data_IF_277818371518
#
_entry.id   IF_277818371518
#
_cell.length_a   1.000
_cell.length_b   1.000
_cell.length_c   1.000
_cell.angle_alpha   90.00
_cell.angle_beta   90.00
_cell.angle_gamma   90.00
#
_symmetry.space_group_name_H-M   'P 1'
#
loop_
_entity.id
_entity.type
_entity.pdbx_description
1 polymer ?
#
# COMPACT_ATOMS: atom_id res chain seq x y z
N UNK A 1 10.60 18.72 23.39
CA UNK A 1 9.60 18.05 23.10
C UNK A 1 9.43 18.59 21.48
N UNK A 2 8.89 17.81 20.44
CA UNK A 2 8.25 17.64 19.31
C UNK A 2 8.21 19.08 18.86
N UNK A 3 7.08 19.88 19.34
CA UNK A 3 6.68 21.48 19.08
C UNK A 3 7.33 22.41 19.52
N UNK A 4 8.73 21.94 20.56
CA UNK A 4 9.76 23.09 20.68
C UNK A 4 10.52 22.99 19.68
N UNK A 5 11.10 22.10 19.17
CA UNK A 5 12.19 21.43 18.53
C UNK A 5 11.50 21.69 16.88
N UNK A 6 10.62 22.01 17.08
CA UNK A 6 9.65 22.29 15.29
C UNK A 6 10.35 22.23 14.23
N UNK A 7 11.71 23.55 14.50
CA UNK A 7 12.58 24.25 13.63
C UNK A 7 13.75 23.20 13.00
N UNK A 8 14.16 22.74 13.94
CA UNK A 8 15.22 21.44 14.01
C UNK A 8 14.79 20.57 13.28
N UNK A 9 13.65 19.80 13.87
CA UNK A 9 12.92 18.30 13.47
C UNK A 9 12.11 18.94 11.11
N UNK A 10 11.91 19.87 11.44
CA UNK A 10 11.98 20.65 9.94
C UNK A 10 12.82 20.05 8.91
N UNK A 11 14.24 20.23 9.28
CA UNK A 11 14.70 19.62 7.92
C UNK A 11 15.11 18.30 8.19
N UNK A 12 14.62 17.65 9.18
CA UNK A 12 15.22 16.36 9.24
C UNK A 12 13.59 15.16 8.45
N UNK A 13 12.46 15.66 8.17
CA UNK A 13 11.28 15.30 8.14
C UNK A 13 10.66 15.56 6.48
N UNK A 14 10.70 14.79 5.80
CA UNK A 14 10.07 15.07 4.36
C UNK A 14 8.08 14.85 4.99
N UNK A 15 7.46 16.02 3.68
CA UNK A 15 5.93 15.49 4.20
C UNK A 15 5.44 15.71 2.55
N UNK A 16 4.37 14.84 2.72
CA UNK A 16 3.70 15.02 1.30
C UNK A 16 1.83 15.03 1.79
N UNK A 17 1.29 16.18 1.00
CA UNK A 17 0.09 15.63 1.77
C UNK A 17 -1.28 16.17 0.64
N UNK A 18 -1.56 15.25 0.30
CA UNK A 18 -2.85 15.21 -0.55
C UNK A 18 -3.40 16.57 -0.85
N UNK A 19 -3.82 17.06 0.31
CA UNK A 19 -4.61 18.39 0.38
C UNK A 19 -3.98 19.91 0.27
N UNK A 20 -2.38 19.54 0.31
CA UNK A 20 -1.59 20.89 0.25
C UNK A 20 -0.26 20.61 -0.55
N UNK A 21 -0.21 20.58 -1.98
CA UNK A 21 1.16 20.66 -2.95
C UNK A 21 1.76 21.51 -2.42
N UNK A 22 3.36 21.12 -2.11
CA UNK A 22 4.57 22.12 -1.75
C UNK A 22 4.68 23.17 -3.39
N UNK A 23 4.24 22.24 -4.70
CA UNK A 23 4.64 22.90 -5.72
C UNK A 23 3.85 23.71 -6.47
N UNK A 24 3.98 25.07 -6.53
CA UNK A 24 3.50 26.18 -6.86
C UNK A 24 2.63 25.90 -8.37
N UNK A 25 1.31 25.97 -8.94
CA UNK A 25 0.34 25.61 -9.73
C UNK A 25 1.47 26.40 -10.83
N UNK A 26 1.65 27.32 -10.61
CA UNK A 26 1.99 28.70 -11.76
C UNK A 26 3.67 28.01 -12.16
N UNK A 27 4.11 27.82 -11.90
CA UNK A 27 5.64 27.60 -11.58
C UNK A 27 5.84 26.11 -12.22
N UNK A 28 7.64 25.89 -12.79
CA UNK A 28 7.74 24.50 -13.23
C UNK A 28 8.10 24.23 -12.15
N UNK A 29 8.51 22.69 -11.88
CA UNK A 29 9.01 22.00 -10.64
C UNK A 29 10.37 22.32 -10.35
N UNK A 30 11.21 22.84 -11.78
CA UNK A 30 12.45 23.24 -11.29
C UNK A 30 12.58 24.41 -10.18
N UNK A 31 11.62 25.45 -10.63
CA UNK A 31 11.75 26.93 -9.72
C UNK A 31 11.24 26.07 -8.02
N UNK A 32 10.61 25.34 -8.17
CA UNK A 32 9.80 24.98 -6.88
C UNK A 32 11.37 24.29 -5.89
N UNK A 33 11.83 23.26 -6.90
CA UNK A 33 13.12 23.04 -6.27
C UNK A 33 14.27 23.37 -5.93
N UNK A 34 14.52 24.83 -6.57
CA UNK A 34 15.28 26.13 -6.17
C UNK A 34 14.97 26.52 -4.90
N UNK A 35 13.70 26.69 -4.83
CA UNK A 35 13.54 27.58 -3.66
C UNK A 35 13.42 26.61 -2.63
N UNK A 36 12.86 25.32 -2.23
CA UNK A 36 13.25 24.68 -1.50
C UNK A 36 14.40 24.29 -0.78
N UNK A 37 15.66 23.84 -1.72
CA UNK A 37 16.43 24.33 -1.83
C UNK A 37 17.52 25.27 -0.96
N UNK A 38 16.86 26.39 -1.46
CA UNK A 38 17.04 28.12 -0.51
C UNK A 38 16.46 27.83 1.10
N UNK A 39 15.45 27.13 1.17
CA UNK A 39 14.67 27.32 2.33
C UNK A 39 15.16 26.29 3.11
N UNK A 40 15.42 25.24 2.78
CA UNK A 40 16.90 24.05 3.49
C UNK A 40 17.77 24.47 3.74
N UNK A 41 18.48 25.46 3.39
CA UNK A 41 19.35 25.86 3.19
C UNK A 41 20.62 24.65 2.97
N UNK A 42 20.49 24.49 1.30
CA UNK A 42 21.36 23.03 0.96
C UNK A 42 22.65 23.81 0.19
N UNK A 43 23.66 23.62 0.62
CA UNK A 43 24.77 23.85 -0.49
C UNK A 43 24.60 23.65 -1.49
N UNK A 44 24.38 24.57 -2.92
CA UNK A 44 24.28 24.86 -4.56
C UNK A 44 24.56 23.58 -5.29
N UNK A 45 26.62 23.32 -4.84
CA UNK A 45 27.05 22.38 -5.47
C UNK A 45 26.04 20.57 -4.67
N UNK A 46 25.64 20.77 -4.01
CA UNK A 46 25.23 19.24 -3.42
C UNK A 46 23.82 19.26 -3.69
N UNK A 47 23.00 19.87 -3.69
CA UNK A 47 21.54 20.47 -4.23
C UNK A 47 21.54 20.00 -5.49
N UNK A 48 22.59 20.54 -6.51
CA UNK A 48 23.09 20.33 -7.91
C UNK A 48 22.65 18.55 -8.09
N UNK A 49 23.36 18.57 -7.75
CA UNK A 49 24.11 16.42 -7.44
C UNK A 49 22.84 15.62 -6.74
N UNK A 50 22.34 16.39 -5.67
CA UNK A 50 20.95 15.56 -5.19
C UNK A 50 19.88 15.80 -6.38
N UNK A 51 19.80 16.87 -6.87
CA UNK A 51 18.38 17.03 -7.59
C UNK A 51 18.16 16.36 -8.85
N UNK A 52 19.54 15.99 -9.75
CA UNK A 52 20.07 15.11 -10.74
C UNK A 52 19.72 14.28 -10.39
N UNK A 53 19.70 13.43 -9.44
CA UNK A 53 19.96 11.97 -8.96
C UNK A 53 17.95 11.88 -8.43
N UNK A 54 17.49 12.72 -7.96
CA UNK A 54 15.83 12.66 -7.62
C UNK A 54 15.34 12.62 -9.29
N UNK A 55 16.03 13.32 -10.31
CA UNK A 55 15.01 13.56 -11.17
C UNK A 55 15.51 12.62 -11.85
N UNK A 56 16.37 11.60 -12.28
CA UNK A 56 16.66 10.39 -12.26
C UNK A 56 15.59 9.43 -12.07
N UNK A 57 15.88 9.10 -10.65
CA UNK A 57 15.16 8.33 -9.81
C UNK A 57 13.42 8.41 -9.94
N UNK A 58 13.23 9.95 -10.23
CA UNK A 58 11.59 9.85 -10.50
C UNK A 58 10.90 10.14 -11.68
N UNK A 59 12.22 9.90 -12.76
CA UNK A 59 11.76 9.86 -14.43
C UNK A 59 10.99 10.90 -14.22
N UNK A 60 12.07 12.26 -14.08
CA UNK A 60 11.48 13.90 -14.02
C UNK A 60 11.74 15.00 -15.19
N UNK A 61 12.87 14.58 -16.14
CA UNK A 61 13.24 14.84 -16.93
C UNK A 61 12.63 16.15 -17.62
N UNK A 62 11.51 15.69 -18.68
CA UNK A 62 10.49 15.51 -19.44
C UNK A 62 9.41 17.11 -18.67
N UNK A 63 9.62 17.21 -17.49
CA UNK A 63 8.31 17.95 -17.02
C UNK A 63 9.05 18.69 -15.67
N UNK A 64 10.20 19.31 -15.86
CA UNK A 64 10.67 19.44 -14.59
C UNK A 64 10.94 20.98 -14.86
N UNK A 65 10.54 21.01 -16.42
CA UNK A 65 10.44 22.78 -17.04
C UNK A 65 8.83 23.19 -17.22
N UNK A 66 8.31 22.34 -16.95
CA UNK A 66 6.57 22.28 -17.41
C UNK A 66 6.01 22.68 -15.86
N UNK A 67 5.13 24.27 -16.03
CA UNK A 67 4.24 24.49 -15.17
C UNK A 67 3.34 23.34 -14.63
N UNK A 68 3.34 23.13 -13.30
CA UNK A 68 2.67 22.12 -12.27
C UNK A 68 1.16 22.21 -13.19
N UNK A 69 0.74 22.95 -13.01
CA UNK A 69 -0.90 23.08 -13.45
C UNK A 69 -0.98 22.24 -14.78
N UNK A 70 -0.54 21.77 -15.31
CA UNK A 70 0.43 21.36 -16.75
C UNK A 70 0.54 20.04 -16.85
N UNK A 71 0.85 19.36 -15.36
CA UNK A 71 1.52 18.17 -14.98
C UNK A 71 -0.32 17.11 -14.84
N UNK A 72 -0.13 15.81 -14.76
CA UNK A 72 -1.06 15.18 -14.61
C UNK A 72 -0.89 14.53 -12.96
N UNK A 73 -2.31 14.18 -12.62
CA UNK A 73 -2.07 14.07 -11.12
C UNK A 73 -0.62 13.01 -10.85
N UNK A 74 -0.37 12.05 -10.98
CA UNK A 74 0.79 10.96 -11.17
C UNK A 74 2.11 11.94 -11.12
N UNK A 75 2.20 12.32 -12.44
CA UNK A 75 3.33 13.29 -12.64
C UNK A 75 3.36 14.38 -11.34
N UNK A 76 2.26 15.21 -11.10
CA UNK A 76 2.63 16.31 -10.06
C UNK A 76 3.35 15.22 -8.41
N UNK A 77 2.82 14.58 -8.14
CA UNK A 77 3.18 13.27 -7.08
C UNK A 77 4.24 12.78 -7.09
N UNK A 78 5.05 12.52 -8.28
CA UNK A 78 6.28 12.06 -8.33
C UNK A 78 6.93 13.46 -7.96
N UNK A 79 7.03 14.96 -8.37
CA UNK A 79 7.74 15.77 -8.19
C UNK A 79 7.00 16.39 -6.79
N UNK A 80 6.27 16.22 -6.41
CA UNK A 80 6.03 16.09 -4.50
C UNK A 80 7.49 15.35 -3.79
N UNK A 81 6.95 14.07 -4.06
CA UNK A 81 7.63 13.15 -3.25
C UNK A 81 9.07 13.49 -3.56
N UNK A 82 10.09 13.78 -4.78
CA UNK A 82 10.97 14.44 -4.84
C UNK A 82 11.12 15.55 -4.02
N UNK A 83 10.43 16.12 -4.10
CA UNK A 83 10.56 17.71 -3.60
C UNK A 83 10.64 17.51 -2.47
N UNK A 84 10.26 16.54 -1.60
CA UNK A 84 10.04 16.29 0.11
C UNK A 84 11.56 15.31 0.44
N UNK A 85 12.43 14.99 -0.69
CA UNK A 85 13.31 14.24 -0.24
C UNK A 85 15.06 14.83 -0.33
N UNK A 86 14.86 16.04 -1.20
CA UNK A 86 15.66 17.01 -1.78
C UNK A 86 16.62 17.45 -0.34
N UNK A 87 15.97 17.83 0.76
CA UNK A 87 16.98 17.56 1.94
C UNK A 87 17.48 16.42 2.42
N UNK A 88 17.47 15.29 2.44
CA UNK A 88 17.81 14.14 2.36
C UNK A 88 16.98 13.52 4.35
N UNK A 89 15.70 13.94 4.23
CA UNK A 89 14.75 13.84 5.47
C UNK A 89 15.16 12.34 6.47
N UNK A 90 15.24 12.12 7.41
CA UNK A 90 15.10 10.70 7.72
C UNK A 90 13.76 10.11 7.78
N UNK A 91 12.82 10.98 8.18
CA UNK A 91 11.39 10.10 7.83
C UNK A 91 10.54 11.10 6.56
N UNK A 92 10.13 9.93 5.74
CA UNK A 92 9.23 11.04 4.85
C UNK A 92 7.29 10.31 5.33
N UNK A 93 6.65 11.44 5.29
CA UNK A 93 5.18 11.31 5.64
C UNK A 93 4.07 11.35 4.38
N UNK A 94 3.68 10.25 3.94
CA UNK A 94 2.87 10.63 2.77
C UNK A 94 1.46 10.58 2.98
N UNK A 95 0.54 11.24 2.57
CA UNK A 95 -0.85 11.22 3.30
C UNK A 95 -1.79 11.11 2.17
N UNK A 96 -2.19 9.84 2.05
CA UNK A 96 -2.87 9.08 0.84
C UNK A 96 -1.87 9.62 -0.65
N UNK A 97 -0.72 8.93 -0.49
CA UNK A 97 -0.16 9.26 -1.44
C UNK A 97 -0.22 8.78 -2.95
N UNK A 98 -1.34 7.85 -3.30
CA UNK A 98 -1.82 7.11 -4.53
C UNK A 98 -3.36 7.21 -4.87
N UNK A 99 -3.58 8.79 -3.62
CA UNK A 99 -5.33 8.77 -4.32
C UNK A 99 -5.65 9.62 -5.59
N UNK A 100 -7.11 8.67 -6.11
CA UNK A 100 -7.40 9.61 -7.31
C UNK A 100 -5.77 8.87 -8.39
N UNK A 101 -4.82 8.09 -8.28
CA UNK A 101 -4.46 7.73 -9.16
C UNK A 101 -4.75 6.64 -10.22
N UNK A 102 -4.62 6.52 -11.14
CA UNK A 102 -5.22 5.14 -12.19
C UNK A 102 -3.82 4.24 -11.72
N UNK A 103 -4.41 2.45 -11.64
CA UNK A 103 -3.18 1.49 -11.71
C UNK A 103 -1.97 1.30 -12.08
N UNK A 104 -2.25 2.18 -13.23
CA UNK A 104 -0.37 2.04 -13.46
C UNK A 104 0.68 3.09 -12.55
N UNK A 105 -0.34 3.98 -12.67
CA UNK A 105 0.92 5.43 -11.39
C UNK A 105 0.40 4.96 -9.98
N UNK A 106 0.20 4.19 -9.70
CA UNK A 106 -0.08 3.57 -8.25
C UNK A 106 1.07 2.95 -8.11
N UNK A 107 1.20 2.02 -8.98
CA UNK A 107 2.60 1.07 -9.68
C UNK A 107 3.76 1.55 -9.32
N UNK A 108 4.28 2.71 -10.05
CA UNK A 108 5.40 3.28 -10.46
C UNK A 108 5.30 4.12 -9.10
N UNK A 109 4.68 5.01 -8.08
CA UNK A 109 4.97 5.66 -6.96
C UNK A 109 4.99 4.68 -6.19
N UNK A 110 4.36 3.67 -5.66
CA UNK A 110 4.83 2.88 -4.95
C UNK A 110 6.41 2.46 -5.15
N UNK A 111 6.75 1.52 -6.45
CA UNK A 111 7.80 1.64 -6.38
C UNK A 111 9.36 2.00 -6.36
N UNK A 112 8.96 3.86 -6.68
CA UNK A 112 9.96 4.47 -6.04
C UNK A 112 9.49 5.50 -4.52
N UNK A 113 8.47 5.24 -3.90
CA UNK A 113 8.99 4.97 -2.21
C UNK A 113 9.60 3.93 -1.62
N UNK A 114 9.57 2.46 -2.41
CA UNK A 114 9.97 1.75 -1.94
C UNK A 114 11.98 1.36 -2.23
N UNK A 115 11.99 2.34 -3.42
CA UNK A 115 13.83 2.57 -3.70
C UNK A 115 14.03 3.52 -3.11
N UNK A 116 13.57 4.70 -2.38
CA UNK A 116 13.75 5.52 -1.71
C UNK A 116 14.07 5.03 -0.45
N UNK A 117 12.94 3.94 0.33
CA UNK A 117 13.48 3.26 1.53
C UNK A 117 14.48 2.69 1.83
N UNK A 118 14.92 1.52 0.23
CA UNK A 118 15.85 0.74 0.38
C UNK A 118 17.27 1.48 0.22
N UNK A 119 17.31 2.33 -0.56
CA UNK A 119 18.51 2.61 -1.42
C UNK A 119 19.00 3.82 -0.32
N UNK A 120 18.02 4.72 0.58
CA UNK A 120 19.11 5.69 0.86
C UNK A 120 18.11 5.25 2.58
N UNK A 121 17.64 4.23 2.73
CA UNK A 121 17.43 4.29 4.39
C UNK A 121 15.98 5.28 4.85
N UNK A 122 15.61 5.93 3.69
CA UNK A 122 14.74 7.09 4.65
C UNK A 122 13.28 5.92 5.47
N UNK A 123 13.02 6.57 6.36
CA UNK A 123 11.57 5.99 7.26
C UNK A 123 10.63 6.24 6.56
N UNK A 124 9.83 5.53 6.39
CA UNK A 124 8.69 5.86 5.29
C UNK A 124 7.11 5.57 6.65
N UNK A 125 6.31 6.71 6.76
CA UNK A 125 5.21 6.77 7.11
C UNK A 125 4.01 6.79 5.99
N UNK A 126 3.28 6.36 5.77
CA UNK A 126 2.01 6.61 5.27
C UNK A 126 0.62 6.77 5.77
N UNK A 127 -0.42 7.33 5.64
CA UNK A 127 -1.78 6.82 5.54
C UNK A 127 -2.50 6.16 4.07
N UNK A 128 -2.72 5.48 4.10
CA UNK A 128 -3.52 5.28 2.87
C UNK A 128 -4.68 4.11 3.18
N UNK A 129 -6.16 4.63 2.34
CA UNK A 129 -7.26 3.40 2.76
C UNK A 129 -7.17 2.37 1.50
N UNK A 130 -6.19 2.57 0.84
CA UNK A 130 -5.77 1.22 -0.66
C UNK A 130 -4.92 0.09 0.38
N UNK A 131 -5.61 -0.60 0.44
CA UNK A 131 -5.34 -2.35 0.55
C UNK A 131 -3.54 -2.54 0.42
N UNK A 132 -3.70 -2.57 -1.47
CA UNK A 132 -2.41 -2.60 -1.89
C UNK A 132 -1.43 -1.58 -1.85
N UNK A 133 -1.56 -0.59 -1.45
CA UNK A 133 -0.44 0.18 -0.86
C UNK A 133 0.23 -0.38 0.50
N UNK A 134 -0.79 -1.00 1.34
CA UNK A 134 0.03 -1.22 2.95
C UNK A 134 0.61 -2.87 2.44
N UNK A 135 0.11 -3.53 1.37
CA UNK A 135 0.36 -4.97 1.60
C UNK A 135 2.03 -4.42 0.39
N UNK A 136 1.99 -3.54 -0.56
CA UNK A 136 3.45 -3.25 -1.16
C UNK A 136 4.28 -2.48 -0.73
N UNK A 137 3.94 -1.53 0.27
CA UNK A 137 4.82 -0.80 1.18
C UNK A 137 5.31 -1.07 2.22
N UNK A 138 4.20 -1.78 3.14
CA UNK A 138 4.51 -1.76 4.46
C UNK A 138 4.98 -2.78 5.31
N UNK A 139 5.85 -2.58 6.28
CA UNK A 139 6.15 -3.68 6.98
C UNK A 139 5.38 -3.91 8.13
N UNK A 140 4.48 -2.82 9.03
CA UNK A 140 4.07 -2.92 9.94
C UNK A 140 2.84 -1.77 9.67
N UNK A 141 1.74 -2.18 9.96
CA UNK A 141 0.27 -1.75 9.79
C UNK A 141 -0.43 -1.22 11.27
N UNK A 142 -0.79 -0.28 11.60
CA UNK A 142 -1.65 0.43 12.41
C UNK A 142 -3.34 0.77 12.08
N UNK A 143 -3.92 0.23 12.30
CA UNK A 143 -5.50 0.65 12.01
C UNK A 143 -5.84 1.31 13.11
N UNK A 144 -6.62 1.85 12.72
CA UNK A 144 -7.41 3.08 13.65
C UNK A 144 -8.67 3.41 13.16
N UNK A 145 -10.11 3.45 14.65
CA UNK A 145 -10.72 3.59 14.49
C UNK A 145 -11.73 4.58 15.34
N UNK A 146 -12.60 5.23 15.53
CA UNK A 146 -13.42 6.45 16.51
C UNK A 146 -11.75 6.81 17.63
N UNK A 147 -10.94 7.03 16.82
CA UNK A 147 -9.57 7.72 17.68
C UNK A 147 -8.58 6.81 18.44
N UNK A 148 -8.99 5.34 18.25
CA UNK A 148 -8.43 4.26 18.79
C UNK A 148 -7.77 2.99 17.89
N UNK A 149 -6.89 2.61 18.33
CA UNK A 149 -5.73 1.84 17.64
C UNK A 149 -6.02 0.85 18.13
N UNK A 150 -7.09 0.02 16.93
CA UNK A 150 -7.53 -1.41 16.81
C UNK A 150 -6.75 -2.64 17.18
N UNK A 151 -5.62 -2.43 15.85
CA UNK A 151 -4.38 -2.74 15.71
C UNK A 151 -3.22 -2.39 15.15
N UNK A 152 -2.11 -3.01 16.19
CA UNK A 152 -0.83 -2.79 15.50
C UNK A 152 0.07 -3.80 15.16
N UNK A 153 0.46 -4.20 14.46
CA UNK A 153 1.34 -4.91 14.12
C UNK A 153 2.17 -5.54 12.48
N UNK A 154 2.51 -6.27 12.52
CA UNK A 154 3.20 -6.43 11.29
C UNK A 154 2.20 -7.04 9.94
N UNK A 155 2.15 -6.30 9.13
CA UNK A 155 1.70 -7.22 7.66
C UNK A 155 1.36 -8.71 7.38
N UNK A 156 2.79 -9.25 8.31
CA UNK A 156 2.59 -10.57 7.54
C UNK A 156 2.33 -11.37 8.63
N UNK A 157 1.81 -10.67 10.07
CA UNK A 157 1.07 -11.41 11.07
C UNK A 157 -0.55 -11.24 11.02
N UNK A 158 -0.52 -9.73 10.35
CA UNK A 158 -2.13 -9.62 10.02
C UNK A 158 -2.57 -10.79 8.67
N UNK A 159 -1.92 -10.88 7.83
CA UNK A 159 -1.79 -11.59 7.38
C UNK A 159 -2.63 -13.70 7.97
N UNK A 160 -1.94 -14.20 9.11
CA UNK A 160 -1.80 -14.96 9.23
C UNK A 160 -2.53 -15.30 10.70
N UNK A 161 -2.83 -14.40 11.42
CA UNK A 161 -3.56 -14.30 12.58
C UNK A 161 -4.70 -14.30 12.48
N UNK A 162 -5.37 -13.30 11.60
CA UNK A 162 -6.66 -12.63 11.19
C UNK A 162 -7.50 -13.91 10.04
N UNK A 163 -6.66 -14.68 9.19
CA UNK A 163 -6.84 -15.32 8.08
C UNK A 163 -6.08 -16.97 7.99
N UNK A 164 -7.49 -17.86 9.36
CA UNK A 164 -6.92 -19.30 8.54
C UNK A 164 -7.78 -20.04 7.63
N UNK A 165 -8.68 -18.70 6.87
CA UNK A 165 -9.54 -18.97 5.50
C UNK A 165 -8.68 -18.60 4.29
N UNK A 166 -8.84 -19.96 3.47
CA UNK A 166 -8.73 -19.88 2.12
C UNK A 166 -9.31 -19.69 0.76
N UNK A 167 -9.02 -19.22 -0.29
CA UNK A 167 -10.13 -19.12 -1.35
C UNK A 167 -9.81 -19.91 -2.07
N UNK A 168 -10.59 -20.67 -2.54
CA UNK A 168 -10.49 -21.89 -3.79
C UNK A 168 -11.32 -21.45 -5.34
N UNK A 169 -10.89 -21.19 -6.19
CA UNK A 169 -11.60 -20.89 -7.11
C UNK A 169 -11.67 -22.08 -8.39
N UNK A 170 -12.41 -22.60 -8.59
CA UNK A 170 -12.73 -23.15 -9.44
C UNK A 170 -13.49 -23.13 -10.80
N UNK A 171 -12.64 -24.35 -11.96
CA UNK A 171 -13.17 -23.80 -13.25
C UNK A 171 -13.79 -25.15 -13.70
N UNK A 172 -14.89 -25.89 -13.85
CA UNK A 172 -15.41 -27.00 -14.31
C UNK A 172 -15.90 -26.87 -15.53
N UNK A 173 -15.44 -28.69 -15.79
CA UNK A 173 -15.93 -28.97 -17.40
C UNK A 173 -17.73 -29.35 -17.32
N UNK A 174 -18.02 -29.32 -16.50
CA UNK A 174 -19.49 -29.64 -16.47
C UNK A 174 -20.18 -28.75 -15.33
N UNK A 175 -21.35 -28.63 -15.48
CA UNK A 175 -22.49 -27.93 -14.82
C UNK A 175 -22.15 -28.00 -13.48
N UNK A 176 -22.08 -26.88 -12.31
CA UNK A 176 -22.39 -27.20 -10.54
C UNK A 176 -23.54 -28.15 -10.83
N UNK A 177 -23.74 -29.37 -9.95
CA UNK A 177 -25.14 -30.26 -9.98
C UNK A 177 -24.98 -30.68 -8.58
N UNK A 178 -26.00 -29.76 -7.47
CA UNK A 178 -25.87 -30.13 -5.63
C UNK A 178 -24.78 -29.06 -5.27
N UNK A 179 -25.23 -29.35 -3.69
CA UNK A 179 -24.46 -28.32 -3.09
C UNK A 179 -23.75 -28.63 -2.38
N UNK A 180 -22.58 -28.17 -2.36
CA UNK A 180 -21.37 -28.61 -1.77
C UNK A 180 -21.45 -28.52 -0.11
N UNK A 181 -21.47 -29.77 0.66
CA UNK A 181 -20.98 -29.45 1.60
C UNK A 181 -19.96 -30.15 2.69
N UNK A 182 -19.05 -29.62 2.81
CA UNK A 182 -18.07 -30.34 3.31
C UNK A 182 -17.84 -29.53 4.69
N UNK A 183 -16.95 -30.19 5.94
CA UNK A 183 -16.57 -29.51 6.73
C UNK A 183 -15.86 -28.08 6.77
N UNK A 184 -16.17 -27.36 7.12
CA UNK A 184 -15.04 -25.87 7.16
C UNK A 184 -14.77 -25.47 6.22
N UNK A 185 -15.62 -25.99 4.45
CA UNK A 185 -15.91 -24.67 3.67
C UNK A 185 -17.50 -24.16 3.36
N UNK A 186 -17.36 -23.10 3.23
CA UNK A 186 -18.59 -22.10 2.87
C UNK A 186 -18.34 -22.00 1.47
N UNK A 187 -19.51 -21.93 0.62
CA UNK A 187 -19.75 -21.49 -0.95
C UNK A 187 -19.67 -19.89 -0.78
N UNK A 188 -18.70 -19.25 -1.53
CA UNK A 188 -18.87 -17.61 -1.63
C UNK A 188 -19.44 -17.41 -2.97
N UNK A 189 -19.74 -18.23 -4.05
CA UNK A 189 -20.16 -17.96 -5.48
C UNK A 189 -20.19 -19.08 -6.20
N UNK A 190 -21.05 -19.81 -6.62
CA UNK A 190 -21.21 -20.44 -7.63
C UNK A 190 -21.89 -19.94 -9.25
N UNK A 191 -21.49 -20.25 -10.01
CA UNK A 191 -22.27 -20.26 -11.51
C UNK A 191 -22.12 -21.43 -12.38
N UNK A 192 -22.84 -21.70 -13.05
CA UNK A 192 -22.87 -23.40 -13.80
C UNK A 192 -21.35 -23.90 -14.25
N UNK A 193 -19.98 -23.08 -14.30
CA UNK A 193 -18.89 -23.65 -14.73
C UNK A 193 -18.09 -23.13 -13.56
N UNK A 194 -18.06 -22.53 -12.74
CA UNK A 194 -17.27 -22.10 -11.87
C UNK A 194 -17.57 -21.87 -10.55
N UNK A 195 -17.01 -22.15 -9.06
CA UNK A 195 -17.15 -22.77 -7.82
C UNK A 195 -15.91 -21.93 -6.85
N UNK A 196 -16.38 -20.49 -6.24
CA UNK A 196 -15.56 -20.01 -5.62
C UNK A 196 -15.75 -20.45 -3.83
N UNK A 197 -15.24 -21.06 -3.48
CA UNK A 197 -14.84 -21.21 -2.10
C UNK A 197 -14.12 -20.90 -0.92
N UNK A 198 -14.65 -20.47 0.16
CA UNK A 198 -13.66 -20.45 1.40
C UNK A 198 -13.43 -21.41 2.27
N UNK A 199 -12.23 -21.64 2.87
CA UNK A 199 -11.57 -22.94 3.75
C UNK A 199 -11.36 -22.68 4.46
N UNK A 200 -11.79 -22.84 5.79
CA UNK A 200 -11.62 -22.54 7.11
C UNK A 200 -10.33 -23.65 7.15
N UNK A 201 -8.91 -23.37 7.33
CA UNK A 201 -8.10 -24.66 7.51
C UNK A 201 -7.60 -24.94 8.99
N UNK A 202 -8.28 -24.46 9.85
CA UNK A 202 -8.21 -25.06 10.93
C UNK A 202 -9.26 -26.12 11.61
N UNK A 203 -10.07 -26.15 10.91
CA UNK A 203 -11.27 -27.30 10.49
C UNK A 203 -11.03 -28.59 9.37
N UNK A 204 -10.63 -28.24 8.05
CA UNK A 204 -10.45 -28.45 6.69
C UNK A 204 -9.23 -28.13 6.17
N UNK A 205 -7.82 -29.23 6.80
CA UNK A 205 -6.91 -28.95 5.80
C UNK A 205 -7.07 -29.18 4.41
N UNK A 206 -6.22 -28.01 3.52
CA UNK A 206 -6.32 -27.78 2.50
C UNK A 206 -6.17 -28.90 1.45
N UNK A 207 -5.22 -29.71 1.48
CA UNK A 207 -5.25 -30.90 1.27
C UNK A 207 -6.17 -32.12 0.47
N UNK A 208 -7.00 -32.25 1.82
CA UNK A 208 -7.73 -33.02 1.70
C UNK A 208 -8.98 -32.07 1.05
N UNK A 209 -9.34 -30.87 1.21
CA UNK A 209 -10.82 -30.20 0.69
C UNK A 209 -10.47 -30.14 -0.75
N UNK A 210 -9.06 -29.78 -1.23
CA UNK A 210 -8.62 -29.93 -2.85
C UNK A 210 -8.77 -31.81 -3.35
N UNK A 211 -8.60 -32.50 -2.72
CA UNK A 211 -8.31 -33.87 -3.07
C UNK A 211 -10.08 -34.48 -3.65
N UNK A 212 -10.87 -34.17 -2.37
CA UNK A 212 -12.65 -34.07 -2.41
C UNK A 212 -13.02 -33.74 -3.51
N UNK A 213 -12.94 -31.97 -3.98
CA UNK A 213 -13.30 -31.24 -5.16
C UNK A 213 -12.70 -31.92 -6.25
N UNK A 214 -11.62 -32.12 -6.36
CA UNK A 214 -11.38 -33.24 -7.64
C UNK A 214 -11.54 -34.72 -7.95
N UNK A 215 -12.61 -35.08 -7.17
CA UNK A 215 -13.04 -36.28 -7.31
C UNK A 215 -14.36 -35.86 -7.46
N UNK A 216 -15.34 -35.37 -6.61
CA UNK A 216 -16.36 -34.48 -7.01
C UNK A 216 -17.01 -34.18 -8.30
N UNK A 217 -16.09 -33.41 -8.57
CA UNK A 217 -16.24 -32.17 -9.95
C UNK A 217 -15.03 -32.76 -10.95
N UNK A 218 -15.61 -32.31 -12.34
CA UNK A 218 -14.22 -31.87 -13.29
C UNK A 218 -13.83 -30.77 -13.34
N UNK A 219 -12.70 -30.52 -12.08
CA UNK A 219 -11.74 -29.56 -12.41
C UNK A 219 -11.08 -29.43 -13.89
N UNK A 220 -11.22 -28.29 -14.11
CA UNK A 220 -10.16 -27.99 -15.48
C UNK A 220 -9.13 -27.10 -15.10
N UNK A 221 -9.50 -25.98 -14.04
CA UNK A 221 -8.65 -24.97 -13.60
C UNK A 221 -8.91 -24.81 -11.61
N UNK A 222 -7.93 -24.72 -10.93
CA UNK A 222 -8.34 -24.59 -9.72
C UNK A 222 -6.56 -23.36 -9.52
N UNK A 223 -7.25 -22.23 -8.80
CA UNK A 223 -6.86 -21.17 -8.22
C UNK A 223 -6.84 -21.37 -6.76
N UNK A 224 -5.73 -21.46 -5.92
CA UNK A 224 -5.91 -21.39 -4.42
C UNK A 224 -5.30 -20.24 -3.93
N UNK A 225 -6.32 -19.16 -3.23
CA UNK A 225 -5.87 -17.72 -3.23
C UNK A 225 -5.76 -17.62 -1.86
N UNK A 226 -5.36 -16.38 -0.92
CA UNK A 226 -5.71 -15.51 0.04
C UNK A 226 -6.49 -15.04 -0.23
N UNK A 227 -7.84 -14.54 0.71
CA UNK A 227 -8.96 -13.40 0.59
C UNK A 227 -8.03 -12.12 0.74
N UNK A 228 -8.64 -11.41 -0.23
CA UNK A 228 -7.86 -9.90 -0.27
C UNK A 228 -7.89 -9.33 1.29
N UNK A 229 -6.77 -8.46 1.39
CA UNK A 229 -6.17 -7.34 2.12
C UNK A 229 -7.11 -6.45 2.62
N UNK A 230 -8.26 -6.09 1.80
CA UNK A 230 -9.41 -5.25 1.83
C UNK A 230 -10.40 -5.78 2.98
N UNK A 231 -10.85 -7.27 2.69
CA UNK A 231 -12.03 -8.14 3.33
C UNK A 231 -11.38 -8.55 5.17
N UNK A 232 -9.32 -8.42 4.96
CA UNK A 232 -9.31 -8.33 6.22
C UNK A 232 -9.54 -6.91 6.85
N UNK A 233 -8.90 -6.22 6.56
CA UNK A 233 -9.68 -4.32 7.17
C UNK A 233 -11.15 -4.92 7.58
N UNK A 234 -11.48 -5.08 6.58
CA UNK A 234 -13.35 -4.86 6.77
C UNK A 234 -13.83 -5.35 7.72
N UNK A 235 -13.44 -6.87 8.09
CA UNK A 235 -13.07 -8.04 9.18
C UNK A 235 -12.61 -7.27 10.74
N UNK A 236 -11.66 -6.49 10.69
CA UNK A 236 -11.23 -6.12 11.55
C UNK A 236 -12.17 -4.88 12.48
N UNK A 237 -12.45 -4.05 11.33
CA UNK A 237 -13.68 -2.75 11.80
C UNK A 237 -15.07 -3.31 11.59
N UNK A 238 -15.28 -4.73 11.79
CA UNK A 238 -16.85 -5.01 11.99
C UNK A 238 -16.42 -5.65 13.10
N UNK A 239 -15.60 -6.22 13.97
CA UNK A 239 -15.18 -7.27 15.36
C UNK A 239 -15.55 -8.43 15.10
N UNK A 240 -15.18 -8.94 14.09
CA UNK A 240 -14.93 -10.07 13.94
C UNK A 240 -13.86 -10.69 14.16
N UNK A 241 -12.68 -10.07 14.21
CA UNK A 241 -11.07 -10.76 14.31
C UNK A 241 -10.65 -10.03 15.60
N UNK A 242 -10.77 -11.23 16.14
CA UNK A 242 -9.89 -11.16 18.06
C UNK A 242 -10.61 -10.99 19.34
N UNK A 243 -11.14 -12.14 19.74
CA UNK A 243 -10.93 -12.59 21.05
C UNK A 243 -9.23 -12.92 21.14
N UNK A 244 -8.23 -12.34 21.73
CA UNK A 244 -6.68 -12.84 22.33
C UNK A 244 -5.73 -12.21 21.52
N UNK A 245 -5.47 -10.93 21.32
CA UNK A 245 -4.18 -10.34 21.29
C UNK A 245 -3.91 -9.03 22.03
N UNK A 246 -3.94 -9.64 23.50
CA UNK A 246 -3.69 -8.64 24.35
C UNK A 246 -2.04 -8.03 24.15
N UNK A 247 -2.18 -6.49 24.22
CA UNK A 247 -0.84 -5.77 23.76
C UNK A 247 0.08 -6.07 25.05
N UNK A 248 1.32 -6.76 24.89
CA UNK A 248 2.52 -6.78 25.80
C UNK A 248 2.92 -5.45 25.73
N UNK A 249 2.87 -4.78 26.98
CA UNK A 249 3.54 -3.76 27.61
C UNK A 249 4.99 -3.66 27.57
#
# INVERSE_FOLDING_TARGET
TPWKDRQRLAFRIGSVFGQKSQLWLHLPPVDTFNLLARIYELDWSEYLKRRAELVELFELEEIMHIPARKLSLGQRMRCEIAASLLHRPEILFLDEPTIGLDPVAKGAIRDLIRRANREEGVTVFLTSHDAGDIEHLCKRVVIINQGQVILDGSVSALKRDYMPERQIDLKLGAPVTGELRLPGVRELKATAYGLKLAVDTRVSPIEATVAHLLREYPVQDIAITMPPMEQVIAAIYQGKGVAGCTARS
#
